data_IF_018071904705
#
_entry.id   IF_018071904705
#
_cell.length_a   1.000
_cell.length_b   1.000
_cell.length_c   1.000
_cell.angle_alpha   90.00
_cell.angle_beta   90.00
_cell.angle_gamma   90.00
#
_symmetry.space_group_name_H-M   'P 1'
#
loop_
_entity.id
_entity.type
_entity.pdbx_description
1 polymer ?
#
# COMPACT_ATOMS: atom_id res chain seq x y z
N UNK A 1 49.96 -5.73 22.05
CA UNK A 1 49.45 -4.21 23.03
C UNK A 1 47.96 -4.48 22.12
N UNK A 2 46.74 -4.84 22.91
CA UNK A 2 45.66 -4.67 22.80
C UNK A 2 45.12 -3.06 23.61
N UNK A 3 44.08 -2.90 22.45
CA UNK A 3 43.66 -1.86 22.96
C UNK A 3 42.23 -1.84 23.05
N UNK A 4 41.83 -2.30 23.74
CA UNK A 4 39.66 -2.55 23.68
C UNK A 4 39.03 -0.69 23.54
N UNK A 5 38.00 -0.99 22.71
CA UNK A 5 37.07 0.22 22.78
C UNK A 5 36.11 -0.32 23.48
N UNK A 6 35.35 0.92 24.66
CA UNK A 6 34.66 0.53 25.65
C UNK A 6 33.39 1.28 24.94
N UNK A 7 32.28 0.68 24.94
CA UNK A 7 30.85 0.97 24.46
C UNK A 7 30.36 1.59 26.00
N UNK A 8 30.04 2.49 25.73
CA UNK A 8 29.18 3.41 26.51
C UNK A 8 27.67 3.23 26.83
N UNK A 9 27.02 3.15 27.84
CA UNK A 9 25.89 2.57 28.09
C UNK A 9 24.22 3.42 28.09
N UNK A 10 23.55 3.80 27.36
CA UNK A 10 22.61 4.84 27.12
C UNK A 10 21.89 4.44 28.23
N UNK A 11 21.78 5.46 28.74
CA UNK A 11 20.48 5.83 30.18
C UNK A 11 18.77 5.76 29.54
N UNK A 12 18.41 4.74 30.56
CA UNK A 12 16.83 5.00 30.72
C UNK A 12 16.31 6.04 30.81
N UNK A 13 15.58 6.62 30.13
CA UNK A 13 14.64 7.88 30.53
C UNK A 13 13.53 7.34 31.36
N UNK A 14 12.96 7.87 32.50
CA UNK A 14 11.94 7.13 33.34
C UNK A 14 11.14 8.58 33.13
N UNK A 15 9.95 8.50 32.38
CA UNK A 15 8.72 9.43 32.37
C UNK A 15 7.65 8.77 33.52
N UNK A 16 7.21 9.47 34.42
CA UNK A 16 6.75 9.68 35.12
C UNK A 16 5.32 10.32 35.28
N UNK A 17 4.26 9.71 35.13
CA UNK A 17 2.72 10.02 35.28
C UNK A 17 2.10 11.49 35.29
N UNK A 18 1.21 11.21 34.43
CA UNK A 18 -0.10 12.04 35.44
C UNK A 18 -1.42 11.49 35.13
N UNK A 19 -2.33 10.47 35.67
CA UNK A 19 -3.45 10.41 35.88
C UNK A 19 -4.64 11.44 36.62
N UNK A 20 -5.85 11.80 36.26
CA UNK A 20 -6.54 13.10 36.91
C UNK A 20 -7.04 12.62 37.72
N UNK A 21 -6.64 13.43 38.98
CA UNK A 21 -7.69 13.43 40.18
C UNK A 21 -9.08 13.88 40.57
N UNK A 22 -10.13 12.74 40.54
CA UNK A 22 -11.73 13.25 40.83
C UNK A 22 -11.45 13.52 42.34
N UNK A 23 -11.69 14.67 42.58
CA UNK A 23 -12.57 15.32 43.74
C UNK A 23 -13.48 14.95 45.01
N UNK A 24 -13.25 14.61 45.75
CA UNK A 24 -14.45 14.03 46.81
C UNK A 24 -13.78 14.21 48.19
N UNK A 25 -13.64 14.98 48.96
CA UNK A 25 -13.16 15.14 50.33
C UNK A 25 -14.42 13.88 51.36
N UNK A 26 -13.30 13.97 52.23
CA UNK A 26 -13.69 13.11 53.73
C UNK A 26 -14.74 13.65 54.38
N UNK A 27 -15.35 12.93 55.63
CA UNK A 27 -15.01 13.32 56.75
C UNK A 27 -14.97 11.28 57.67
N UNK A 28 -14.71 11.51 58.79
CA UNK A 28 -13.91 10.62 59.25
C UNK A 28 -14.79 9.89 60.64
N UNK A 29 -14.63 8.69 61.01
CA UNK A 29 -14.37 8.41 62.43
C UNK A 29 -13.68 7.22 62.68
N UNK A 30 -12.71 7.10 63.41
CA UNK A 30 -12.19 5.38 64.46
C UNK A 30 -12.86 4.39 65.34
N UNK A 31 -12.20 3.64 65.14
CA UNK A 31 -11.96 2.98 66.76
C UNK A 31 -11.02 1.92 66.50
N UNK A 32 -9.94 2.18 67.63
CA UNK A 32 -8.57 1.00 67.95
C UNK A 32 -9.11 -0.17 68.46
N UNK A 33 -8.01 -1.17 68.66
CA UNK A 33 -7.25 -1.79 69.42
C UNK A 33 -6.34 -2.61 68.41
N UNK A 34 -5.08 -2.55 69.04
CA UNK A 34 -4.31 -3.41 69.69
C UNK A 34 -4.09 -4.87 69.79
N UNK A 35 -3.00 -5.21 69.41
CA UNK A 35 -2.37 -7.09 69.54
C UNK A 35 -1.60 -7.15 68.79
N UNK A 36 -0.09 -7.51 69.00
CA UNK A 36 1.04 -8.43 68.97
C UNK A 36 0.90 -9.01 67.73
N UNK A 37 2.43 -9.15 67.64
CA UNK A 37 3.45 -9.83 66.69
C UNK A 37 3.49 -11.26 67.43
N UNK A 38 3.47 -12.70 66.24
CA UNK A 38 4.22 -13.26 66.47
C UNK A 38 3.79 -14.54 65.09
N UNK A 39 4.59 -14.91 64.20
CA UNK A 39 4.97 -16.45 63.52
C UNK A 39 4.19 -16.74 62.38
N UNK A 40 5.39 -16.83 61.38
CA UNK A 40 4.74 -17.74 60.68
C UNK A 40 3.81 -18.11 59.53
N UNK A 41 4.53 -18.06 58.23
CA UNK A 41 4.32 -19.23 57.07
C UNK A 41 3.07 -19.34 57.30
N UNK A 42 1.75 -19.37 56.94
CA UNK A 42 0.92 -20.07 56.38
C UNK A 42 -0.61 -19.37 55.64
N UNK A 43 -0.05 -18.20 55.04
CA UNK A 43 -0.49 -17.38 54.06
C UNK A 43 -0.81 -17.73 52.56
N UNK A 44 -0.11 -18.77 52.17
CA UNK A 44 0.40 -18.64 50.82
C UNK A 44 -0.53 -20.11 50.07
N UNK A 45 -1.05 -20.90 51.25
CA UNK A 45 -2.21 -21.94 51.21
C UNK A 45 -3.40 -21.66 51.32
N UNK A 46 -3.78 -20.64 51.59
CA UNK A 46 -5.18 -20.55 52.07
C UNK A 46 -6.08 -19.54 50.45
N UNK A 47 -5.58 -18.86 49.81
CA UNK A 47 -5.55 -18.26 48.84
C UNK A 47 -6.00 -18.80 47.51
N UNK A 48 -5.71 -20.12 47.66
CA UNK A 48 -6.37 -21.17 46.50
C UNK A 48 -7.67 -22.21 46.83
N UNK A 49 -8.27 -21.79 47.83
CA UNK A 49 -9.13 -22.85 48.44
C UNK A 49 -10.89 -22.33 48.81
N UNK A 50 -10.69 -21.41 47.90
CA UNK A 50 -12.52 -20.80 48.60
C UNK A 50 -12.99 -20.47 46.96
N UNK A 51 -12.99 -21.34 46.14
CA UNK A 51 -14.08 -21.05 44.78
C UNK A 51 -14.42 -22.37 44.11
N UNK A 52 -15.25 -23.24 44.97
CA UNK A 52 -16.20 -24.03 44.75
C UNK A 52 -17.10 -24.41 45.29
N UNK A 53 -18.30 -23.47 44.44
CA UNK A 53 -19.96 -24.01 44.34
C UNK A 53 -20.50 -23.82 42.97
N UNK A 54 -20.65 -24.61 41.89
CA UNK A 54 -21.39 -25.11 41.43
C UNK A 54 -21.98 -24.03 40.11
N UNK A 55 -21.27 -23.17 38.96
CA UNK A 55 -21.49 -23.16 37.64
C UNK A 55 -20.64 -23.36 36.93
N UNK A 56 -20.01 -24.32 36.14
CA UNK A 56 -18.90 -24.33 35.38
C UNK A 56 -19.55 -23.54 34.05
N UNK A 57 -19.51 -22.13 34.02
CA UNK A 57 -19.17 -21.57 32.99
C UNK A 57 -17.39 -21.73 32.72
N UNK A 58 -16.93 -22.00 31.96
CA UNK A 58 -15.71 -21.92 31.42
C UNK A 58 -15.24 -20.56 31.11
N UNK A 59 -14.57 -19.84 32.33
CA UNK A 59 -13.93 -18.83 32.18
C UNK A 59 -12.95 -19.26 31.88
N UNK A 60 -12.71 -18.97 30.71
CA UNK A 60 -11.10 -19.21 30.03
C UNK A 60 -10.48 -17.30 30.11
N UNK A 61 -8.98 -17.78 30.48
CA UNK A 61 -8.16 -16.82 30.91
C UNK A 61 -8.59 -15.93 29.83
N UNK A 62 -8.62 -14.83 29.86
CA UNK A 62 -9.06 -13.26 28.69
C UNK A 62 -7.58 -13.19 28.83
N UNK A 63 -6.60 -13.27 27.51
CA UNK A 63 -5.80 -13.10 26.98
C UNK A 63 -5.91 -11.55 27.03
N UNK A 64 -4.61 -10.79 27.61
CA UNK A 64 -4.68 -9.38 28.01
C UNK A 64 -4.60 -8.79 26.32
N UNK A 65 -5.19 -7.98 25.96
CA UNK A 65 -5.59 -7.24 24.50
C UNK A 65 -4.45 -6.84 23.54
N UNK A 66 -3.51 -6.64 24.33
CA UNK A 66 -1.97 -6.41 23.39
C UNK A 66 -1.23 -7.64 23.13
N UNK A 67 -1.86 -9.12 23.86
CA UNK A 67 -1.44 -10.28 23.78
C UNK A 67 -2.22 -10.74 21.90
N UNK A 68 -3.45 -10.14 22.33
CA UNK A 68 -3.95 -10.48 21.50
C UNK A 68 -3.47 -10.46 20.13
N UNK A 69 -3.60 -8.77 20.11
CA UNK A 69 -2.86 -7.87 18.31
C UNK A 69 -1.62 -8.66 18.38
N UNK A 70 -0.64 -8.87 19.15
CA UNK A 70 0.38 -9.13 19.20
C UNK A 70 0.70 -11.16 18.19
N UNK A 71 -0.15 -11.99 19.08
CA UNK A 71 -0.56 -12.99 18.43
C UNK A 71 -0.96 -12.82 16.70
N UNK A 72 -1.84 -12.24 16.66
CA UNK A 72 -3.11 -11.84 15.02
C UNK A 72 -1.71 -11.41 14.58
N UNK A 73 -1.10 -10.23 14.68
CA UNK A 73 0.18 -9.61 13.76
C UNK A 73 0.90 -11.00 13.32
N UNK A 74 0.91 -11.77 13.61
CA UNK A 74 2.05 -13.15 12.62
C UNK A 74 1.05 -13.88 12.48
N UNK A 75 -0.13 -14.09 12.25
CA UNK A 75 -0.45 -14.62 11.19
C UNK A 75 -0.24 -14.06 9.91
N UNK A 76 -0.63 -15.04 9.04
CA UNK A 76 -0.20 -14.49 8.20
C UNK A 76 -1.43 -13.65 7.30
N UNK A 77 -1.98 -12.71 6.63
CA UNK A 77 -2.79 -11.53 6.06
C UNK A 77 -3.94 -12.16 5.12
N UNK A 78 -3.71 -13.44 4.32
CA UNK A 78 -4.43 -14.24 3.58
C UNK A 78 -5.63 -14.64 4.60
N UNK A 79 -5.04 -15.50 6.10
CA UNK A 79 -5.93 -16.15 6.76
C UNK A 79 -7.00 -15.82 7.72
N UNK A 80 -6.57 -13.56 7.99
CA UNK A 80 -6.87 -13.16 8.63
C UNK A 80 -9.08 -12.78 8.66
N UNK A 81 -9.40 -13.28 7.39
CA UNK A 81 -10.91 -13.92 7.58
C UNK A 81 -11.64 -14.71 7.68
N UNK A 82 -10.57 -16.05 8.22
CA UNK A 82 -10.94 -17.14 8.87
C UNK A 82 -11.23 -17.24 10.29
N UNK A 83 -10.46 -15.95 11.14
CA UNK A 83 -10.27 -15.05 12.39
C UNK A 83 -11.97 -14.93 12.66
N UNK A 84 -12.62 -14.38 11.93
CA UNK A 84 -13.67 -13.60 11.87
C UNK A 84 -15.03 -13.93 12.51
N UNK A 85 -14.65 -15.90 12.77
CA UNK A 85 -15.21 -16.87 12.89
C UNK A 85 -15.74 -17.35 14.10
N UNK A 86 -14.60 -17.07 14.60
CA UNK A 86 -14.09 -17.73 16.16
C UNK A 86 -15.29 -16.91 16.87
N UNK A 87 -14.75 -15.83 16.56
CA UNK A 87 -15.39 -15.03 18.07
C UNK A 87 -15.64 -13.38 17.31
N UNK A 88 -16.89 -12.74 18.12
CA UNK A 88 -17.22 -11.51 18.15
C UNK A 88 -15.89 -10.81 18.24
N UNK A 89 -15.06 -10.38 19.40
CA UNK A 89 -13.83 -9.48 19.68
C UNK A 89 -12.95 -9.83 18.26
N UNK A 90 -12.53 -11.10 17.96
CA UNK A 90 -11.67 -11.39 16.78
C UNK A 90 -12.26 -10.45 15.59
N UNK A 91 -13.51 -10.50 15.43
CA UNK A 91 -14.11 -9.52 14.43
C UNK A 91 -13.99 -8.49 14.38
N UNK A 92 -14.04 -7.85 15.57
CA UNK A 92 -14.05 -6.55 16.09
C UNK A 92 -12.37 -5.85 15.69
N UNK A 93 -11.76 -6.66 16.54
CA UNK A 93 -10.47 -6.62 16.08
C UNK A 93 -9.84 -6.49 14.41
N UNK A 94 -10.15 -7.11 13.73
CA UNK A 94 -10.26 -7.72 12.25
C UNK A 94 -10.94 -6.07 11.67
N UNK A 95 -11.37 -5.43 12.03
CA UNK A 95 -12.26 -4.38 11.47
C UNK A 95 -11.30 -3.04 11.96
N UNK A 96 -10.57 -3.31 12.96
CA UNK A 96 -9.88 -2.25 13.21
C UNK A 96 -8.48 -2.29 12.38
N UNK A 97 -8.05 -1.20 12.18
CA UNK A 97 -6.75 -0.91 11.79
C UNK A 97 -5.18 -1.28 12.56
N UNK A 98 -5.43 -1.51 13.85
CA UNK A 98 -4.60 -1.95 14.97
C UNK A 98 -3.60 -3.33 14.95
N UNK A 99 -4.35 -3.96 13.88
CA UNK A 99 -3.63 -5.20 13.92
C UNK A 99 -2.07 -4.75 12.83
N UNK A 100 -2.39 -4.32 11.67
CA UNK A 100 -1.48 -3.88 10.71
C UNK A 100 -0.93 -2.40 11.47
N UNK A 101 -0.96 -1.68 12.56
CA UNK A 101 -0.05 -0.67 12.91
C UNK A 101 0.91 -1.61 13.49
N UNK A 102 0.03 -2.65 14.89
CA UNK A 102 1.40 -3.69 15.05
C UNK A 102 2.19 -4.81 14.49
N UNK A 103 1.70 -4.94 13.00
CA UNK A 103 2.46 -5.56 12.03
C UNK A 103 3.70 -4.45 11.26
N UNK A 104 3.58 -3.58 11.31
CA UNK A 104 4.80 -2.17 11.14
C UNK A 104 5.89 -1.95 12.04
N UNK A 105 5.00 -1.88 13.62
CA UNK A 105 5.96 -1.59 14.50
C UNK A 105 6.72 -2.70 14.80
N UNK A 106 6.23 -4.31 14.40
CA UNK A 106 6.85 -5.47 14.56
C UNK A 106 8.07 -5.59 13.03
N UNK A 107 7.72 -5.03 12.62
CA UNK A 107 8.34 -5.07 11.30
C UNK A 107 8.34 -6.43 10.29
N UNK A 108 6.53 -6.88 10.62
CA UNK A 108 6.30 -8.22 9.71
C UNK A 108 5.50 -7.67 8.59
N UNK A 109 5.62 -6.54 7.89
CA UNK A 109 4.66 -6.25 6.73
C UNK A 109 5.63 -7.15 5.26
N UNK A 110 4.57 -7.52 4.95
CA UNK A 110 4.84 -8.46 3.41
C UNK A 110 4.33 -7.66 2.83
N UNK A 111 4.96 -7.90 0.85
CA UNK A 111 4.37 -7.14 0.09
C UNK A 111 3.08 -8.57 -1.07
N UNK A 112 2.42 -7.96 -1.07
CA UNK A 112 1.12 -9.19 -1.91
C UNK A 112 0.73 -8.38 -3.01
N UNK A 113 1.05 -8.87 -3.98
CA UNK A 113 0.51 -8.10 -5.74
C UNK A 113 -0.90 -8.51 -5.89
N UNK A 114 -1.50 -7.96 -6.13
CA UNK A 114 -3.54 -7.68 -6.95
C UNK A 114 -2.98 -7.67 -8.43
N UNK A 115 -3.18 -8.59 -9.39
CA UNK A 115 -3.04 -8.72 -10.53
C UNK A 115 -4.68 -9.39 -11.47
N UNK A 116 -4.67 -8.41 -12.03
CA UNK A 116 -5.82 -9.10 -13.22
C UNK A 116 -5.05 -9.06 -14.61
N UNK A 117 -5.81 -10.07 -15.07
CA UNK A 117 -5.33 -10.49 -16.37
C UNK A 117 -6.37 -10.37 -17.26
N UNK A 118 -6.49 -9.94 -18.68
CA UNK A 118 -7.25 -10.15 -19.73
C UNK A 118 -8.00 -11.38 -19.94
N UNK A 119 -7.54 -12.77 -19.49
CA UNK A 119 -8.66 -13.66 -19.58
C UNK A 119 -9.30 -13.67 -18.12
N UNK A 120 -9.37 -13.02 -17.15
CA UNK A 120 -9.86 -13.35 -15.52
C UNK A 120 -10.52 -12.30 -15.43
N UNK A 121 -11.84 -12.77 -15.05
CA UNK A 121 -12.81 -11.93 -14.68
C UNK A 121 -12.53 -11.73 -13.06
N UNK A 122 -11.81 -12.21 -12.04
CA UNK A 122 -11.51 -12.24 -10.45
C UNK A 122 -9.74 -12.01 -10.61
N UNK A 123 -9.67 -10.83 -9.52
CA UNK A 123 -8.04 -10.81 -8.93
C UNK A 123 -7.72 -11.78 -8.49
N UNK A 124 -6.62 -11.91 -8.74
CA UNK A 124 -5.54 -12.58 -7.86
C UNK A 124 -4.46 -11.92 -7.17
N UNK A 125 -4.43 -12.27 -5.93
CA UNK A 125 -3.57 -12.38 -4.84
C UNK A 125 -2.15 -12.78 -5.26
N UNK A 126 -1.05 -12.48 -5.39
CA UNK A 126 0.25 -13.48 -4.98
C UNK A 126 1.23 -12.85 -4.21
N UNK A 127 1.78 -13.66 -3.45
CA UNK A 127 3.09 -13.32 -2.27
C UNK A 127 4.41 -12.67 -3.13
N UNK A 128 4.67 -12.40 -2.38
CA UNK A 128 6.67 -11.56 -2.58
C UNK A 128 6.86 -12.69 -3.94
N UNK A 129 6.94 -13.78 -3.54
CA UNK A 129 8.36 -14.53 -4.47
C UNK A 129 7.08 -15.49 -5.86
N UNK A 130 5.40 -15.18 -6.04
CA UNK A 130 4.69 -15.57 -6.16
C UNK A 130 4.57 -17.02 -6.74
N UNK A 131 5.27 -17.75 -4.90
CA UNK A 131 5.34 -19.08 -4.82
C UNK A 131 3.67 -19.63 -4.58
N UNK A 132 2.81 -18.20 -3.67
CA UNK A 132 1.40 -18.81 -3.40
C UNK A 132 0.66 -17.79 -4.00
N UNK A 133 -0.28 -18.45 -4.44
CA UNK A 133 -1.41 -17.49 -4.72
C UNK A 133 -2.97 -17.62 -4.80
N UNK A 134 -3.70 -16.92 -4.04
CA UNK A 134 -5.14 -17.14 -4.05
C UNK A 134 -6.08 -16.08 -5.04
N UNK A 135 -6.88 -16.48 -5.32
CA UNK A 135 -7.96 -15.46 -6.17
C UNK A 135 -9.05 -15.11 -5.33
N UNK A 136 -9.48 -13.68 -5.29
CA UNK A 136 -10.09 -12.50 -4.39
C UNK A 136 -11.83 -13.50 -4.87
N UNK A 137 -12.51 -13.04 -3.88
CA UNK A 137 -13.95 -13.01 -3.89
C UNK A 137 -14.31 -12.18 -5.27
N UNK A 138 -15.32 -13.32 -6.01
CA UNK A 138 -16.14 -12.39 -7.58
C UNK A 138 -16.46 -11.11 -7.22
N UNK A 139 -16.04 -10.20 -7.68
CA UNK A 139 -16.69 -8.28 -7.79
C UNK A 139 -17.56 -8.68 -8.58
N UNK A 140 -18.97 -8.22 -7.83
CA UNK A 140 -20.12 -8.01 -8.36
C UNK A 140 -20.82 -6.95 -8.81
N UNK A 141 -20.16 -6.64 -9.98
CA UNK A 141 -20.52 -5.32 -10.86
C UNK A 141 -21.14 -5.81 -12.59
N UNK A 142 -21.24 -4.68 -13.41
CA UNK A 142 -22.31 -5.28 -14.69
C UNK A 142 -20.72 -5.41 -15.11
N UNK A 143 -20.86 -5.85 -16.85
CA UNK A 143 -20.25 -6.26 -17.40
C UNK A 143 -19.05 -4.64 -18.24
N UNK A 144 -20.22 -4.12 -17.99
CA UNK A 144 -19.46 -2.39 -18.63
C UNK A 144 -18.07 -2.35 -17.99
N UNK A 145 -18.32 -2.47 -16.74
CA UNK A 145 -17.34 -2.81 -15.73
C UNK A 145 -16.37 -3.27 -15.59
N UNK A 146 -16.56 -4.56 -16.17
CA UNK A 146 -15.33 -5.55 -16.60
C UNK A 146 -15.22 -4.78 -18.07
N UNK A 147 -16.00 -4.86 -18.91
CA UNK A 147 -14.96 -4.67 -20.35
C UNK A 147 -14.10 -3.37 -20.45
N UNK A 148 -14.66 -1.97 -19.52
CA UNK A 148 -14.12 -0.98 -19.22
C UNK A 148 -12.06 -1.13 -18.87
N UNK A 149 -11.81 -0.15 -19.46
CA UNK A 149 -10.52 0.28 -18.30
C UNK A 149 -10.86 0.49 -17.17
N UNK A 150 -10.30 0.07 -16.48
CA UNK A 150 -10.33 0.24 -14.18
C UNK A 150 -8.64 0.72 -14.24
N UNK A 151 -8.53 2.13 -13.29
CA UNK A 151 -6.90 1.80 -12.21
C UNK A 151 -7.15 1.63 -11.10
N UNK A 152 -6.26 1.11 -10.31
CA UNK A 152 -6.11 0.68 -9.32
C UNK A 152 -4.66 1.17 -8.60
N UNK A 153 -5.30 1.19 -6.76
CA UNK A 153 -4.60 2.10 -6.21
C UNK A 153 -4.66 1.29 -4.56
N UNK A 154 -3.76 0.94 -4.43
CA UNK A 154 -3.20 0.61 -3.18
C UNK A 154 -3.57 1.23 -1.84
N UNK A 155 -3.82 1.39 -0.67
CA UNK A 155 -3.75 2.51 0.49
C UNK A 155 -4.40 1.72 1.91
N UNK A 156 -3.68 1.79 2.69
CA UNK A 156 -4.02 0.90 4.08
C UNK A 156 -3.66 -0.50 3.07
N UNK A 157 -4.80 -1.03 4.15
CA UNK A 157 -5.01 -2.48 3.34
C UNK A 157 -6.07 -3.26 2.57
N UNK A 158 -6.07 -1.41 1.42
CA UNK A 158 -7.50 -1.28 0.79
C UNK A 158 -6.72 -1.49 -0.79
N UNK A 159 -7.49 -2.20 -1.50
CA UNK A 159 -7.49 -2.23 -3.20
C UNK A 159 -8.55 -1.17 -3.54
N UNK A 160 -8.62 -0.49 -3.97
CA UNK A 160 -9.27 0.57 -4.93
C UNK A 160 -9.38 0.28 -5.93
N UNK A 161 -10.65 -0.10 -6.60
CA UNK A 161 -10.63 -0.16 -7.89
C UNK A 161 -11.61 0.63 -8.65
N UNK A 162 -11.32 1.46 -10.11
CA UNK A 162 -12.35 2.34 -10.47
C UNK A 162 -12.36 2.50 -11.70
N UNK A 163 -13.52 2.57 -12.24
CA UNK A 163 -14.31 2.37 -13.52
C UNK A 163 -14.97 2.04 -14.06
N UNK A 164 -15.82 2.37 -15.36
CA UNK A 164 -17.10 2.71 -16.01
C UNK A 164 -18.04 1.93 -15.43
N UNK A 165 -18.87 2.34 -15.10
CA UNK A 165 -20.49 1.42 -15.06
C UNK A 165 -21.51 1.98 -15.29
N UNK A 166 -22.84 1.05 -15.80
CA UNK A 166 -24.01 1.85 -16.67
C UNK A 166 -23.94 3.33 -16.09
N UNK A 167 -24.24 3.76 -14.71
CA UNK A 167 -24.50 5.12 -14.59
C UNK A 167 -23.39 5.91 -14.16
N UNK A 168 -22.15 5.62 -14.91
CA UNK A 168 -20.94 6.77 -14.25
C UNK A 168 -20.00 5.87 -14.23
N UNK A 169 -18.68 6.80 -13.04
CA UNK A 169 -17.87 5.78 -12.89
C UNK A 169 -18.04 4.92 -11.17
N UNK A 170 -17.77 4.25 -11.23
CA UNK A 170 -17.82 3.20 -10.01
C UNK A 170 -16.31 2.69 -9.02
N UNK A 171 -16.02 3.32 -7.91
CA UNK A 171 -15.19 3.18 -6.78
C UNK A 171 -16.16 1.55 -6.40
N UNK A 172 -14.93 0.31 -6.35
CA UNK A 172 -14.71 -0.91 -5.77
C UNK A 172 -14.07 -0.67 -4.94
N UNK A 173 -13.98 -1.58 -3.37
CA UNK A 173 -13.02 -1.40 -2.94
C UNK A 173 -13.11 -2.80 -2.03
N UNK A 174 -12.16 -3.70 -2.25
CA UNK A 174 -11.51 -4.72 -1.49
C UNK A 174 -10.65 -4.39 0.00
N UNK A 175 -11.31 -5.05 0.79
CA UNK A 175 -10.64 -5.26 2.59
C UNK A 175 -9.99 -6.59 2.76
N UNK A 176 -8.70 -6.09 2.55
CA UNK A 176 -7.87 -7.50 3.16
C UNK A 176 -8.06 -8.21 4.44
N UNK A 177 -8.26 -7.72 5.31
CA UNK A 177 -9.24 -8.57 6.42
C UNK A 177 -10.43 -8.75 6.51
N UNK A 178 -11.23 -8.40 5.43
CA UNK A 178 -12.32 -8.87 5.34
C UNK A 178 -12.43 -10.05 4.20
N UNK A 179 -11.49 -10.18 3.48
CA UNK A 179 -11.56 -10.74 2.12
C UNK A 179 -12.76 -10.79 1.35
N UNK A 180 -13.20 -9.17 1.09
CA UNK A 180 -14.45 -8.76 0.42
C UNK A 180 -14.50 -7.95 0.12
N UNK A 181 -15.01 -7.19 -1.10
CA UNK A 181 -15.08 -6.57 -2.04
C UNK A 181 -16.41 -5.78 -1.54
N UNK A 182 -17.11 -4.26 -1.49
CA UNK A 182 -17.51 -3.34 -1.00
C UNK A 182 -17.36 -2.57 -1.68
N UNK A 183 -18.51 -1.63 -2.15
CA UNK A 183 -19.02 -0.78 -3.09
C UNK A 183 -18.65 0.19 -2.89
N UNK A 184 -17.04 1.35 -2.91
CA UNK A 184 -16.84 2.21 -2.54
C UNK A 184 -17.25 3.63 -2.15
N UNK A 185 -17.28 4.45 -1.63
CA UNK A 185 -17.86 5.92 -1.56
C UNK A 185 -17.04 6.96 -2.96
N UNK A 186 -18.19 7.19 -3.25
CA UNK A 186 -18.45 7.92 -4.96
C UNK A 186 -17.15 9.09 -5.07
N UNK A 187 -16.65 8.89 -5.74
CA UNK A 187 -15.70 9.93 -6.13
C UNK A 187 -16.14 11.47 -6.17
N UNK A 188 -15.52 13.08 -5.45
CA UNK A 188 -16.47 14.00 -5.72
C UNK A 188 -16.46 14.48 -6.96
N UNK A 189 -15.63 14.06 -7.64
CA UNK A 189 -15.54 14.07 -9.16
C UNK A 189 -15.47 12.78 -10.08
N UNK A 190 -16.41 12.07 -10.23
CA UNK A 190 -15.98 11.28 -11.00
C UNK A 190 -15.33 11.33 -12.31
N UNK A 191 -14.06 10.71 -12.72
CA UNK A 191 -13.44 10.70 -13.89
C UNK A 191 -12.45 9.46 -13.84
N UNK A 192 -11.67 9.33 -14.88
CA UNK A 192 -10.65 8.13 -15.30
C UNK A 192 -9.72 8.99 -15.77
N UNK A 193 -8.43 7.66 -16.24
CA UNK A 193 -7.44 8.41 -16.78
C UNK A 193 -6.07 9.23 -15.79
N UNK A 194 -6.35 9.38 -14.39
CA UNK A 194 -5.59 10.11 -13.69
C UNK A 194 -4.59 9.69 -13.21
N UNK A 195 -3.66 10.41 -12.85
CA UNK A 195 -2.06 9.67 -12.09
C UNK A 195 -2.61 9.31 -10.79
N UNK A 196 -1.71 8.35 -9.76
CA UNK A 196 -2.68 8.43 -8.68
C UNK A 196 -1.18 7.83 -7.96
N UNK A 197 -1.09 7.79 -6.76
CA UNK A 197 -0.18 7.28 -5.52
C UNK A 197 -0.35 7.58 -4.12
N UNK A 198 -0.12 6.73 -3.41
CA UNK A 198 -0.22 6.60 -1.97
C UNK A 198 0.95 6.58 -0.92
N UNK A 199 0.08 7.43 0.17
CA UNK A 199 1.54 7.82 1.41
C UNK A 199 0.80 7.32 2.61
N UNK A 200 0.83 6.59 3.12
CA UNK A 200 0.54 6.15 4.50
C UNK A 200 -1.13 5.59 4.47
N UNK A 201 -2.34 6.65 5.04
CA UNK A 201 -3.51 6.24 4.94
C UNK A 201 -4.38 6.96 3.88
N UNK A 202 -3.55 7.82 3.06
CA UNK A 202 -3.97 8.38 2.22
C UNK A 202 -3.60 8.09 0.72
N UNK A 203 -4.33 8.03 0.04
CA UNK A 203 -4.44 8.11 -1.74
C UNK A 203 -4.79 9.16 -2.06
N UNK A 204 -3.52 9.51 -3.25
CA UNK A 204 -3.78 10.92 -3.94
C UNK A 204 -4.19 10.23 -5.68
N UNK A 205 -5.51 11.41 -6.11
CA UNK A 205 -5.57 11.23 -7.26
C UNK A 205 -6.15 12.56 -8.11
N UNK A 206 -5.06 13.07 -9.37
CA UNK A 206 -4.33 13.95 -10.11
C UNK A 206 -4.91 14.26 -11.43
N UNK A 207 -5.16 15.11 -12.13
CA UNK A 207 -6.18 15.08 -13.61
C UNK A 207 -6.97 13.85 -13.87
N UNK A 208 -7.03 13.69 -14.82
CA UNK A 208 -7.90 12.81 -15.76
C UNK A 208 -9.07 12.85 -16.34
N UNK A 209 -10.07 12.90 -16.76
CA UNK A 209 -10.79 12.88 -17.91
C UNK A 209 -12.34 12.32 -17.34
N UNK A 210 -12.75 13.93 -17.31
CA UNK A 210 -14.22 14.05 -17.00
C UNK A 210 -15.31 14.64 -17.90
N UNK A 211 -16.13 13.83 -18.02
CA UNK A 211 -17.37 14.44 -19.24
C UNK A 211 -16.48 15.00 -20.50
N UNK A 212 -15.84 14.22 -21.04
CA UNK A 212 -15.19 15.27 -22.30
C UNK A 212 -13.96 16.20 -22.24
N UNK A 213 -13.98 16.49 -20.93
CA UNK A 213 -12.60 17.44 -20.91
C UNK A 213 -11.57 16.87 -19.62
N UNK A 214 -10.28 17.15 -19.77
CA UNK A 214 -9.26 16.83 -18.99
C UNK A 214 -9.59 17.72 -18.12
N UNK A 215 -9.03 17.60 -16.34
CA UNK A 215 -9.21 18.37 -15.37
C UNK A 215 -8.17 18.52 -14.81
N UNK A 216 -7.70 19.40 -14.04
CA UNK A 216 -6.50 19.83 -13.14
C UNK A 216 -6.72 19.20 -11.83
N UNK A 217 -8.09 18.84 -11.44
CA UNK A 217 -8.86 17.96 -10.33
C UNK A 217 -7.87 17.42 -9.68
N UNK A 218 -7.72 17.73 -8.18
CA UNK A 218 -7.07 16.76 -6.82
C UNK A 218 -7.85 16.04 -6.35
N UNK A 219 -8.31 15.30 -5.71
CA UNK A 219 -8.80 14.62 -4.44
C UNK A 219 -8.09 13.52 -3.86
N UNK A 220 -8.09 13.56 -2.42
CA UNK A 220 -7.53 12.63 -1.56
C UNK A 220 -8.53 11.88 -0.85
N UNK A 221 -8.26 10.75 -1.02
CA UNK A 221 -8.87 9.67 -0.03
C UNK A 221 -8.51 9.08 1.14
N UNK A 222 -8.94 9.21 2.05
CA UNK A 222 -8.44 8.66 3.24
C UNK A 222 -8.90 6.89 3.62
N UNK A 223 -8.20 6.03 3.62
CA UNK A 223 -8.53 4.81 4.08
C UNK A 223 -9.25 4.37 5.43
N UNK A 224 -9.32 5.20 6.59
CA UNK A 224 -9.86 4.62 7.98
C UNK A 224 -11.01 5.32 7.56
N UNK A 225 -11.04 6.87 7.29
CA UNK A 225 -12.27 7.49 7.16
C UNK A 225 -13.26 7.22 6.37
N UNK A 226 -12.35 6.58 4.99
CA UNK A 226 -13.43 5.87 3.93
C UNK A 226 -14.00 7.42 2.88
N UNK A 227 -13.36 8.53 3.38
CA UNK A 227 -14.34 9.51 2.97
C UNK A 227 -12.88 9.98 1.52
N UNK A 228 -13.70 10.91 0.77
CA UNK A 228 -12.96 11.44 -0.01
C UNK A 228 -13.02 13.27 0.52
N UNK A 229 -11.81 14.13 0.09
CA UNK A 229 -11.52 14.91 0.03
C UNK A 229 -10.88 15.80 -1.37
N UNK A 230 -11.08 17.27 -1.61
CA UNK A 230 -10.50 17.76 -2.77
C UNK A 230 -9.53 18.72 -2.00
N UNK A 231 -8.27 18.66 -2.58
CA UNK A 231 -7.38 19.42 -2.18
C UNK A 231 -6.75 20.43 -3.26
N UNK A 232 -6.00 21.25 -3.33
CA UNK A 232 -5.95 22.28 -4.51
C UNK A 232 -5.69 21.79 -5.62
N UNK A 233 -5.98 22.34 -6.71
CA UNK A 233 -6.05 21.55 -8.00
C UNK A 233 -4.34 21.79 -8.82
N UNK A 234 -4.15 21.34 -9.53
CA UNK A 234 -2.79 21.20 -10.24
C UNK A 234 -3.05 22.55 -11.22
N UNK A 235 -1.65 23.12 -11.27
CA UNK A 235 -1.49 23.82 -12.27
C UNK A 235 -2.43 24.06 -14.00
N UNK A 236 -1.59 22.46 -14.35
CA UNK A 236 -1.95 22.29 -15.80
C UNK A 236 -3.38 21.13 -15.82
N UNK A 237 -3.91 20.78 -16.27
CA UNK A 237 -5.46 19.66 -16.84
C UNK A 237 -4.39 19.16 -17.84
N UNK A 238 -4.49 17.17 -17.35
CA UNK A 238 -3.83 16.61 -17.77
C UNK A 238 -4.57 14.86 -17.46
N UNK A 239 -4.38 13.96 -18.27
CA UNK A 239 -4.82 12.83 -18.59
C UNK A 239 -3.66 12.02 -19.01
N UNK A 240 -4.08 10.75 -18.92
CA UNK A 240 -3.29 9.83 -18.98
C UNK A 240 -1.61 10.04 -18.53
N UNK A 241 -1.98 10.61 -17.00
CA UNK A 241 -0.60 10.97 -16.00
C UNK A 241 -0.62 9.86 -15.58
N UNK A 242 0.97 10.16 -14.61
CA UNK A 242 0.94 8.76 -13.72
C UNK A 242 1.57 9.96 -12.17
N UNK A 243 1.46 8.90 -11.12
CA UNK A 243 1.32 9.56 -9.73
C UNK A 243 2.35 8.51 -8.84
N UNK A 244 3.07 9.32 -8.40
CA UNK A 244 4.73 8.76 -7.40
C UNK A 244 4.30 9.61 -5.96
N UNK A 245 4.91 8.97 -4.97
CA UNK A 245 5.20 9.91 -3.67
C UNK A 245 6.74 9.79 -3.88
N UNK A 246 7.10 10.62 -4.08
CA UNK A 246 8.60 10.70 -3.70
C UNK A 246 8.86 11.52 -2.34
N UNK A 247 10.22 11.55 -1.35
CA UNK A 247 10.32 12.45 -0.35
C UNK A 247 9.29 12.71 0.38
N UNK A 248 8.09 11.99 0.53
CA UNK A 248 6.78 12.64 1.41
C UNK A 248 6.04 13.35 0.16
N UNK A 249 6.52 13.88 -1.05
CA UNK A 249 5.76 14.54 -1.87
C UNK A 249 4.94 13.86 -2.88
N UNK A 250 3.88 14.44 -3.24
CA UNK A 250 3.07 13.74 -4.30
C UNK A 250 3.13 14.45 -5.75
N UNK A 251 4.06 13.83 -6.78
CA UNK A 251 4.37 13.89 -7.81
C UNK A 251 3.32 13.64 -8.87
N UNK A 252 2.96 14.17 -9.68
CA UNK A 252 2.40 14.02 -11.00
C UNK A 252 3.09 14.35 -12.33
N UNK A 253 3.67 13.41 -13.36
CA UNK A 253 4.08 13.25 -14.13
C UNK A 253 3.32 13.02 -15.54
N UNK A 254 3.92 13.78 -16.49
CA UNK A 254 3.33 13.87 -18.22
C UNK A 254 2.00 13.89 -18.04
N UNK A 255 1.68 12.94 -18.94
CA UNK A 255 0.34 12.97 -19.52
C UNK A 255 0.02 13.47 -21.15
N UNK A 256 -1.02 13.96 -21.48
CA UNK A 256 -1.83 14.52 -22.48
C UNK A 256 -2.75 15.72 -21.98
N UNK A 257 -2.79 17.15 -22.54
CA UNK A 257 -3.53 18.18 -22.28
C UNK A 257 -4.80 18.14 -22.99
N UNK A 258 -5.71 19.30 -22.95
CA UNK A 258 -6.46 19.01 -23.80
C UNK A 258 -6.85 19.11 -25.43
N UNK A 259 -5.58 19.25 -25.80
CA UNK A 259 -5.66 19.29 -27.52
C UNK A 259 -4.43 17.97 -27.29
N UNK A 260 -4.44 17.17 -26.63
CA UNK A 260 -3.93 15.62 -26.63
C UNK A 260 -2.48 15.53 -27.25
N UNK A 261 -1.82 16.75 -26.32
CA UNK A 261 -0.39 16.85 -26.95
C UNK A 261 0.40 16.47 -25.68
N UNK A 262 1.24 15.71 -25.62
CA UNK A 262 1.59 15.02 -24.41
C UNK A 262 2.37 15.90 -23.93
N UNK A 263 2.44 15.72 -22.42
CA UNK A 263 3.02 17.07 -21.06
C UNK A 263 4.43 16.64 -21.47
N UNK A 264 5.42 17.53 -21.29
CA UNK A 264 7.14 16.79 -20.76
C UNK A 264 7.16 17.21 -19.38
N UNK A 265 6.35 18.28 -19.05
CA UNK A 265 6.62 18.87 -17.35
C UNK A 265 5.79 17.56 -16.42
N UNK A 266 5.99 17.98 -14.90
CA UNK A 266 5.88 17.35 -13.62
C UNK A 266 5.17 18.71 -13.04
N UNK A 267 4.35 18.30 -11.84
CA UNK A 267 4.16 18.83 -11.00
C UNK A 267 3.90 18.25 -9.76
N UNK A 268 4.69 18.83 -8.61
CA UNK A 268 4.99 18.77 -7.23
C UNK A 268 4.06 19.00 -5.67
N UNK A 269 3.23 18.23 -5.39
CA UNK A 269 2.45 18.76 -3.94
C UNK A 269 3.18 18.34 -3.11
N UNK A 270 2.97 19.82 -2.27
CA UNK A 270 3.84 19.69 -0.77
C UNK A 270 1.98 19.86 -0.15
N UNK A 271 1.77 18.50 1.02
CA UNK A 271 0.50 18.66 1.68
C UNK A 271 1.05 19.81 3.19
N UNK A 272 2.08 19.89 3.49
CA UNK A 272 1.84 20.84 4.36
C UNK A 272 1.77 22.13 4.04
N UNK A 273 2.04 22.73 2.39
CA UNK A 273 1.86 24.30 2.53
C UNK A 273 0.56 24.15 1.56
N UNK A 274 -0.45 23.04 1.50
CA UNK A 274 -1.33 22.78 0.08
C UNK A 274 -1.22 23.52 -0.79
N UNK A 275 -0.08 23.11 -2.24
CA UNK A 275 0.90 23.89 -3.25
C UNK A 275 1.36 23.05 -4.31
N UNK A 276 1.14 23.47 -4.94
CA UNK A 276 1.64 22.63 -6.40
C UNK A 276 2.50 23.68 -7.04
N UNK A 277 4.04 23.13 -7.21
CA UNK A 277 5.24 23.58 -8.14
C UNK A 277 5.32 22.78 -9.30
N UNK A 278 5.47 23.71 -10.92
CA UNK A 278 5.48 23.19 -11.49
C UNK A 278 7.17 22.44 -12.18
N UNK A 279 7.49 21.75 -12.55
CA UNK A 279 8.50 20.71 -13.06
C UNK A 279 8.57 21.16 -14.04
N UNK A 280 9.27 22.22 -15.42
CA UNK A 280 9.14 21.92 -16.50
C UNK A 280 10.58 21.15 -17.07
N UNK A 281 10.01 20.49 -18.21
CA UNK A 281 10.97 19.51 -19.13
C UNK A 281 11.61 18.30 -17.97
N UNK A 282 10.76 17.78 -17.16
CA UNK A 282 11.28 16.78 -16.41
C UNK A 282 10.66 15.43 -17.55
N UNK A 283 10.47 15.58 -18.44
CA UNK A 283 10.15 14.40 -19.30
C UNK A 283 10.75 14.84 -21.27
N UNK A 284 11.44 15.74 -20.75
CA UNK A 284 11.46 16.52 -22.78
C UNK A 284 12.48 15.12 -22.95
N UNK A 285 13.40 14.70 -22.48
CA UNK A 285 14.36 13.40 -23.08
C UNK A 285 13.52 12.20 -23.33
N UNK A 286 12.34 12.51 -22.92
CA UNK A 286 11.12 10.80 -23.69
C UNK A 286 11.05 11.02 -24.48
N UNK A 287 10.72 9.91 -25.08
CA UNK A 287 10.21 9.73 -26.77
C UNK A 287 8.69 9.29 -26.15
N UNK A 288 8.08 10.87 -26.36
CA UNK A 288 6.24 10.58 -25.67
C UNK A 288 5.55 10.43 -27.11
N UNK A 289 4.90 9.09 -27.22
CA UNK A 289 4.02 8.72 -28.26
C UNK A 289 2.41 9.11 -27.78
N UNK A 290 1.62 9.80 -28.41
CA UNK A 290 0.20 9.79 -28.18
C UNK A 290 -0.60 8.71 -28.09
N UNK A 291 -0.05 6.74 -28.59
CA UNK A 291 -0.91 5.67 -28.14
C UNK A 291 -0.19 5.41 -27.21
N UNK A 292 0.80 5.90 -26.58
CA UNK A 292 1.73 5.29 -25.47
C UNK A 292 1.07 5.21 -23.83
N UNK A 293 1.23 4.26 -23.38
CA UNK A 293 0.72 4.06 -21.97
C UNK A 293 1.17 5.40 -20.83
N UNK A 294 0.72 5.62 -20.02
CA UNK A 294 1.04 6.32 -19.15
C UNK A 294 2.80 6.17 -18.90
N UNK A 295 3.41 7.55 -17.85
CA UNK A 295 4.22 7.06 -18.17
C UNK A 295 4.82 5.94 -16.94
N UNK A 296 5.52 4.86 -16.62
CA UNK A 296 5.69 3.96 -16.48
C UNK A 296 6.39 4.54 -14.86
N UNK A 297 6.43 4.49 -13.31
CA UNK A 297 6.97 4.83 -13.19
C UNK A 297 7.28 4.03 -11.49
N UNK A 298 7.90 4.06 -10.48
CA UNK A 298 8.22 3.29 -9.14
C UNK A 298 9.31 4.72 -8.56
N UNK A 299 9.24 4.35 -7.51
CA UNK A 299 9.85 5.16 -6.40
C UNK A 299 10.68 3.98 -5.42
N UNK A 300 12.05 3.91 -5.74
CA UNK A 300 12.82 2.84 -4.33
C UNK A 300 13.93 3.69 -3.83
N UNK A 301 13.68 3.15 -2.51
CA UNK A 301 14.85 4.07 -1.70
C UNK A 301 15.05 5.28 -1.86
N UNK A 302 14.12 5.97 -2.00
CA UNK A 302 13.85 7.67 -1.72
C UNK A 302 14.24 7.87 -3.43
N UNK A 303 14.55 7.36 -4.81
CA UNK A 303 15.19 7.23 -6.18
C UNK A 303 13.61 7.34 -7.09
N UNK A 304 13.22 7.94 -7.98
CA UNK A 304 12.17 7.83 -8.17
C UNK A 304 13.15 7.08 -9.61
N UNK A 305 12.36 6.32 -10.42
CA UNK A 305 12.58 5.24 -11.61
C UNK A 305 11.23 5.45 -13.04
N UNK A 306 11.83 5.70 -14.01
CA UNK A 306 11.04 5.52 -14.90
C UNK A 306 11.24 4.71 -16.12
N UNK A 307 10.26 3.95 -16.42
CA UNK A 307 10.50 2.92 -17.87
C UNK A 307 10.33 3.96 -19.14
N UNK A 308 11.48 3.97 -19.54
CA UNK A 308 11.67 4.27 -21.49
C UNK A 308 11.06 3.65 -22.23
N UNK A 309 9.53 3.78 -22.43
CA UNK A 309 9.37 2.74 -23.94
C UNK A 309 9.72 2.46 -25.03
N UNK A 310 10.35 2.94 -25.57
CA UNK A 310 10.65 3.40 -26.86
C UNK A 310 11.80 2.68 -27.17
N UNK A 311 12.92 3.03 -26.22
CA UNK A 311 14.21 2.01 -25.92
C UNK A 311 14.49 1.05 -25.29
N UNK A 312 13.34 0.67 -24.50
CA UNK A 312 13.17 -0.46 -23.73
C UNK A 312 14.26 -0.28 -22.34
N UNK A 313 14.49 0.80 -21.78
CA UNK A 313 15.61 1.02 -20.99
C UNK A 313 14.60 1.44 -19.12
N UNK A 314 15.35 1.17 -18.14
CA UNK A 314 15.56 1.47 -17.37
C UNK A 314 16.29 2.95 -17.18
N UNK A 315 15.44 4.49 -16.52
CA UNK A 315 16.10 5.71 -16.29
C UNK A 315 15.96 6.11 -14.74
N UNK A 316 16.99 7.08 -14.08
CA UNK A 316 16.78 6.84 -12.81
C UNK A 316 16.83 8.66 -12.73
N UNK A 317 15.88 9.41 -12.08
CA UNK A 317 15.66 10.84 -11.99
C UNK A 317 16.43 11.19 -10.99
N UNK A 318 17.18 12.38 -11.28
CA UNK A 318 18.38 13.53 -10.74
C UNK A 318 17.18 14.43 -10.39
N UNK A 319 17.11 14.44 -8.99
CA UNK A 319 15.97 15.48 -8.70
C UNK A 319 16.87 16.99 -8.73
N UNK A 320 18.17 16.85 -8.95
CA UNK A 320 18.88 18.53 -8.16
C UNK A 320 19.13 18.73 -9.80
N UNK A 321 19.52 18.13 -10.23
CA UNK A 321 19.76 18.70 -12.29
C UNK A 321 18.60 18.50 -13.41
N UNK A 322 17.27 17.83 -12.57
CA UNK A 322 15.96 17.59 -13.51
C UNK A 322 16.52 16.75 -14.99
N UNK A 323 17.09 15.91 -14.88
CA UNK A 323 17.88 14.94 -15.38
C UNK A 323 17.68 13.50 -15.37
N UNK A 324 17.02 12.49 -16.55
CA UNK A 324 17.12 11.17 -16.01
C UNK A 324 18.44 10.24 -16.86
N UNK A 325 19.03 9.54 -16.05
CA UNK A 325 20.38 8.98 -16.26
C UNK A 325 20.29 7.42 -16.63
N UNK A 326 20.22 7.03 -17.55
CA UNK A 326 20.33 5.71 -18.34
C UNK A 326 20.88 4.44 -17.32
N UNK A 327 20.42 3.22 -16.78
CA UNK A 327 20.72 2.76 -16.14
C UNK A 327 20.78 1.43 -16.95
N UNK A 328 20.06 0.52 -17.59
CA UNK A 328 20.11 -0.52 -18.25
C UNK A 328 18.98 -0.63 -19.43
N UNK A 329 18.96 -1.62 -19.88
CA UNK A 329 18.08 -2.77 -20.89
C UNK A 329 17.56 -3.36 -19.55
N UNK A 330 15.60 -3.84 -19.80
CA UNK A 330 15.18 -4.15 -19.01
C UNK A 330 14.76 -5.85 -19.85
N UNK A 331 13.99 -6.92 -18.97
CA UNK A 331 14.04 -7.99 -19.36
C UNK A 331 12.85 -8.57 -20.26
N UNK A 332 12.10 -7.44 -20.07
CA UNK A 332 10.57 -7.47 -20.54
C UNK A 332 10.31 -6.33 -22.04
N UNK A 333 9.73 -6.57 -22.65
CA UNK A 333 9.63 -6.22 -24.16
C UNK A 333 8.68 -5.24 -24.09
N UNK A 334 8.86 -3.98 -23.43
CA UNK A 334 7.86 -3.14 -23.38
C UNK A 334 7.50 -2.21 -24.37
N UNK A 335 8.43 -2.05 -25.68
CA UNK A 335 8.25 -1.17 -26.71
C UNK A 335 7.85 -1.75 -27.49
N UNK A 336 7.31 -3.19 -27.61
CA UNK A 336 6.50 -3.92 -27.94
C UNK A 336 4.44 -3.74 -28.46
N UNK A 337 4.38 -3.40 -26.92
CA UNK A 337 3.14 -2.73 -26.64
C UNK A 337 2.77 -0.96 -26.71
N UNK A 338 4.02 -0.42 -26.24
CA UNK A 338 4.03 0.88 -26.13
C UNK A 338 3.76 0.68 -24.45
N UNK A 339 4.15 0.12 -23.69
CA UNK A 339 4.05 -0.07 -22.05
C UNK A 339 2.75 -0.63 -21.65
N UNK A 340 2.23 -0.88 -22.93
CA UNK A 340 0.70 -1.14 -22.18
C UNK A 340 1.01 -3.17 -21.80
N UNK A 341 0.19 -3.49 -20.83
CA UNK A 341 0.44 -4.77 -20.33
C UNK A 341 1.56 -5.21 -19.67
N UNK A 342 2.38 -4.34 -18.71
CA UNK A 342 3.37 -4.19 -18.20
C UNK A 342 3.45 -3.61 -16.76
N UNK A 343 3.17 -4.84 -16.17
CA UNK A 343 3.49 -4.15 -14.56
C UNK A 343 5.13 -3.37 -14.20
N UNK A 344 4.83 -2.13 -13.22
CA UNK A 344 6.50 -1.92 -13.22
C UNK A 344 6.02 -0.95 -11.44
N UNK A 345 6.61 -2.02 -10.90
CA UNK A 345 6.03 -1.31 -9.18
C UNK A 345 7.81 -1.34 -8.57
N UNK A 346 7.55 -0.47 -7.32
CA UNK A 346 8.16 -0.34 -6.52
C UNK A 346 8.00 -1.60 -5.32
N UNK A 347 8.47 -2.44 -4.84
CA UNK A 347 8.82 -3.16 -4.13
C UNK A 347 9.16 -3.28 -2.55
N UNK A 348 8.75 -2.40 -1.57
CA UNK A 348 10.06 -2.52 -0.51
C UNK A 348 11.25 -1.85 -1.19
N UNK A 349 12.49 -2.68 -0.96
CA UNK A 349 14.03 -1.95 -1.61
C UNK A 349 14.35 -2.40 -2.88
N UNK A 350 12.96 -2.93 -3.65
CA UNK A 350 13.39 -3.56 -5.00
C UNK A 350 12.77 -3.25 -5.73
N UNK A 351 12.90 -3.41 -7.06
CA UNK A 351 12.13 -2.84 -8.20
C UNK A 351 11.13 -4.13 -9.26
N UNK A 352 10.43 -4.08 -9.35
CA UNK A 352 9.06 -5.49 -10.34
C UNK A 352 9.37 -5.19 -11.37
N UNK A 353 9.39 -5.86 -12.60
CA UNK A 353 8.59 -6.25 -13.92
C UNK A 353 8.26 -7.03 -14.44
N UNK A 354 6.64 -7.10 -14.67
CA UNK A 354 6.06 -7.85 -15.23
C UNK A 354 5.90 -7.61 -16.80
N UNK A 355 5.71 -8.31 -17.86
CA UNK A 355 5.44 -8.48 -18.66
C UNK A 355 5.76 -9.94 -19.91
N UNK A 356 6.04 -9.30 -21.43
CA UNK A 356 6.45 -10.46 -22.24
C UNK A 356 7.83 -10.17 -21.72
N UNK A 357 8.59 -11.54 -21.86
CA UNK A 357 10.09 -11.52 -21.41
C UNK A 357 10.60 -11.59 -22.88
N UNK A 358 12.01 -10.94 -23.14
CA UNK A 358 12.87 -10.91 -23.92
C UNK A 358 13.62 -11.97 -24.06
N UNK A 359 13.93 -13.15 -23.06
CA UNK A 359 14.38 -14.25 -22.56
C UNK A 359 13.89 -14.93 -23.62
N UNK A 360 12.25 -15.24 -24.18
CA UNK A 360 11.90 -15.65 -24.78
C UNK A 360 10.86 -15.44 -25.29
N UNK A 361 11.00 -14.36 -26.66
CA UNK A 361 9.93 -14.40 -27.54
C UNK A 361 9.27 -14.68 -28.24
N UNK A 362 8.72 -15.89 -28.38
CA UNK A 362 8.02 -16.81 -29.22
C UNK A 362 7.43 -17.76 -28.15
N UNK A 363 7.50 -17.70 -26.75
CA UNK A 363 6.91 -18.54 -25.48
C UNK A 363 5.35 -17.60 -25.73
N UNK A 364 5.16 -16.82 -25.47
CA UNK A 364 4.17 -16.37 -25.25
C UNK A 364 4.00 -15.95 -23.77
N UNK A 365 5.07 -16.77 -22.77
CA UNK A 365 5.22 -16.64 -21.70
C UNK A 365 5.33 -14.82 -20.90
N UNK A 366 4.91 -14.43 -19.77
CA UNK A 366 4.99 -13.56 -19.24
C UNK A 366 6.33 -14.33 -18.20
N UNK A 367 7.36 -12.84 -18.27
CA UNK A 367 8.54 -13.23 -16.98
C UNK A 367 8.20 -12.05 -16.22
N UNK A 368 8.21 -12.65 -14.77
CA UNK A 368 8.58 -11.62 -13.66
C UNK A 368 10.10 -11.65 -13.38
N UNK A 369 10.78 -9.93 -13.06
CA UNK A 369 11.96 -9.48 -13.10
C UNK A 369 11.94 -8.56 -11.64
N UNK A 370 12.94 -9.49 -11.04
CA UNK A 370 13.18 -8.12 -9.90
C UNK A 370 14.52 -7.77 -10.34
N UNK A 371 14.55 -6.61 -9.53
CA UNK A 371 16.28 -5.82 -9.36
C UNK A 371 16.33 -5.02 -8.24
N UNK A 372 17.72 -4.17 -7.72
CA UNK A 372 17.59 -4.31 -6.36
C UNK A 372 18.49 -2.52 -7.19
N UNK A 373 17.62 -1.84 -7.69
CA UNK A 373 18.78 -0.42 -8.25
C UNK A 373 18.73 0.48 -7.58
N UNK A 374 20.25 1.37 -7.76
CA UNK A 374 20.90 2.26 -7.12
C UNK A 374 21.03 3.35 -8.50
N UNK A 375 21.09 4.23 -8.22
CA UNK A 375 21.59 5.34 -9.14
C UNK A 375 22.90 5.46 -9.47
N UNK A 376 24.03 5.04 -8.56
CA UNK A 376 25.32 4.85 -8.35
C UNK A 376 25.69 3.35 -9.52
N UNK A 377 24.68 2.50 -9.80
CA UNK A 377 24.95 1.37 -10.53
C UNK A 377 25.69 1.86 -12.00
N UNK A 378 26.12 1.32 -12.65
CA UNK A 378 26.80 1.21 -13.66
C UNK A 378 25.56 0.25 -14.81
N UNK A 379 25.95 -0.94 -14.09
CA UNK A 379 24.93 -2.32 -14.64
C UNK A 379 23.79 -2.75 -13.91
N UNK A 380 22.39 -2.94 -14.40
CA UNK A 380 21.31 -3.50 -13.93
C UNK A 380 21.70 -5.36 -13.79
N UNK A 381 21.33 -5.57 -13.01
CA UNK A 381 21.01 -7.38 -12.57
C UNK A 381 19.29 -7.62 -12.75
N UNK A 382 18.90 -8.39 -12.76
CA UNK A 382 17.78 -8.67 -13.57
C UNK A 382 17.63 -10.13 -12.64
N UNK A 383 17.01 -10.34 -11.80
CA UNK A 383 16.44 -12.02 -11.31
C UNK A 383 15.32 -12.13 -12.25
N UNK A 384 14.97 -13.73 -12.38
CA UNK A 384 13.78 -14.56 -13.01
C UNK A 384 12.74 -14.59 -11.40
N UNK A 385 11.87 -14.73 -11.28
CA UNK A 385 11.36 -15.27 -10.47
C UNK A 385 10.23 -16.33 -10.82
N UNK A 386 10.49 -17.60 -10.54
CA UNK A 386 9.36 -18.22 -11.04
C UNK A 386 7.64 -18.75 -10.30
N UNK A 387 6.93 -18.29 -11.28
CA UNK A 387 5.86 -18.94 -10.52
C UNK A 387 5.23 -20.06 -10.42
N UNK A 388 5.19 -21.05 -9.68
CA UNK A 388 5.09 -22.45 -8.68
C UNK A 388 3.35 -22.30 -8.87
N UNK A 389 2.58 -22.23 -10.15
CA UNK A 389 1.56 -22.56 -10.22
C UNK A 389 1.08 -21.99 -11.99
N UNK A 390 1.86 -22.25 -12.79
CA UNK A 390 1.71 -22.01 -14.59
C UNK A 390 2.08 -20.70 -14.54
N UNK A 391 2.59 -20.45 -16.66
CA UNK A 391 2.91 -19.05 -16.85
C UNK A 391 1.54 -18.27 -16.90
N UNK A 392 1.79 -16.79 -16.13
CA UNK A 392 1.01 -15.85 -16.85
C UNK A 392 1.14 -15.60 -18.21
N UNK A 393 0.25 -16.04 -18.74
CA UNK A 393 -0.24 -15.93 -20.27
C UNK A 393 -0.78 -14.97 -20.87
N UNK A 394 -0.79 -14.09 -20.48
CA UNK A 394 -2.01 -12.75 -20.76
C UNK A 394 -1.33 -11.43 -20.29
N UNK A 395 -2.04 -10.63 -21.32
CA UNK A 395 -1.91 -9.08 -20.71
C UNK A 395 -2.65 -8.85 -19.32
N UNK A 396 -1.51 -8.01 -18.74
CA UNK A 396 -1.70 -7.07 -17.89
C UNK A 396 -2.80 -6.33 -17.80
N UNK A 397 -4.02 -6.24 -17.62
CA UNK A 397 -4.52 -5.54 -17.34
C UNK A 397 -4.45 -4.27 -16.08
N UNK A 398 -4.13 -4.84 -14.76
CA UNK A 398 -3.50 -4.23 -13.82
C UNK A 398 -2.81 -4.89 -12.78
N UNK A 399 -2.15 -4.35 -12.00
CA UNK A 399 -1.24 -4.89 -11.20
C UNK A 399 -0.85 -3.68 -10.18
N UNK A 400 -1.25 -3.76 -8.72
CA UNK A 400 -1.02 -3.42 -7.61
C UNK A 400 -0.48 -3.89 -6.40
N UNK A 401 0.33 -3.30 -5.93
CA UNK A 401 0.98 -3.89 -4.51
C UNK A 401 0.83 -3.26 -3.05
N UNK A 402 0.61 -4.22 -2.43
CA UNK A 402 0.06 -3.56 -1.08
C UNK A 402 0.76 -3.78 0.08
N UNK A 403 1.61 -2.77 1.01
CA UNK A 403 2.28 -3.63 2.28
C UNK A 403 1.32 -3.52 3.26
N UNK A 404 1.23 -5.16 3.63
CA UNK A 404 0.30 -5.64 4.64
C UNK A 404 0.84 -6.62 6.19
#
# INVERSE_FOLDING_TARGET
MSILSQSKPMKKVLIIGTMPIILGMNVDSSSASEGEEIGETKEIAQSLACLTSQNAYHVAPQLLYELQLEIFARVPCPEYWKLQFLNKQFSQLLKSSEIFRTRRELGLVKPYFFMLSSNDRRWTMFDEDFKSSQRLPKLSSDINFFSGDKETTCVGTQLIVIGKYKEGITVWRYELEMHKWFKGPEMITPRIMFGSASHGTNAFFAGGFKISKNVSIVEKYNAETKTWASIHPMHRRRKLCSGCVLRGKFYVLGGQNENNENLTCAERYDEETDSWELIPNMLADMTLSIFQAPPRIAVVNGNLYLLETSLNELRVYNVNTNTWKKLGIIPVMVHLTKGWGVAFKSVQDNLMVIGASSNRPHSQKMGNYKCYPSPDMEEIHWEELCCRGGSLKHFIINCCVMLA
#
